data_IF_647998087982
#
_entry.id   IF_647998087982
#
_cell.length_a   1.000
_cell.length_b   1.000
_cell.length_c   1.000
_cell.angle_alpha   90.00
_cell.angle_beta   90.00
_cell.angle_gamma   90.00
#
_symmetry.space_group_name_H-M   'P 1'
#
loop_
_entity.id
_entity.type
_entity.pdbx_description
1 polymer ?
#
# COMPACT_ATOMS: atom_id res chain seq x y z
N UNK A 1 -2.95 -15.18 0.99
CA UNK A 1 -3.87 -14.50 1.21
C UNK A 1 -3.57 -12.95 1.21
N UNK A 2 -3.70 -11.68 1.19
CA UNK A 2 -3.50 -10.32 0.85
C UNK A 2 -4.75 -9.36 1.05
N UNK A 3 -4.05 -8.32 1.07
CA UNK A 3 -4.77 -6.78 0.94
C UNK A 3 -4.54 -6.10 -0.26
N UNK A 4 -5.58 -5.81 -1.36
CA UNK A 4 -5.32 -5.13 -1.95
C UNK A 4 -5.97 -3.74 -1.98
N UNK A 5 -5.13 -2.44 -2.04
CA UNK A 5 -5.34 -1.37 -2.19
C UNK A 5 -5.30 -0.75 -3.05
N UNK A 6 -6.25 0.03 -3.78
CA UNK A 6 -5.97 0.76 -5.05
C UNK A 6 -6.65 2.75 -4.22
N UNK A 7 -6.19 3.74 -4.11
CA UNK A 7 -6.03 4.63 -3.46
C UNK A 7 -5.67 6.12 -4.58
N UNK A 8 -6.66 6.58 -4.78
CA UNK A 8 -6.55 7.91 -5.77
C UNK A 8 -6.93 9.16 -4.41
N UNK A 9 -5.92 9.49 -3.96
CA UNK A 9 -5.66 10.98 -3.60
C UNK A 9 -5.69 12.03 -3.81
N UNK A 10 -7.15 12.46 -4.09
CA UNK A 10 -7.30 14.02 -4.43
C UNK A 10 -6.43 14.80 -3.38
N UNK A 11 -7.66 15.19 -2.73
CA UNK A 11 -7.49 16.75 -1.43
C UNK A 11 -6.52 15.86 -0.31
N UNK A 12 -6.69 14.80 -0.04
CA UNK A 12 -6.15 13.88 0.95
C UNK A 12 -4.38 13.31 0.26
N UNK A 13 -3.46 13.66 1.19
CA UNK A 13 -2.31 13.76 1.16
C UNK A 13 -2.07 12.18 1.43
N UNK A 14 -1.27 11.10 0.24
CA UNK A 14 -0.92 9.89 0.56
C UNK A 14 0.15 9.47 1.43
N UNK A 15 0.80 10.12 2.08
CA UNK A 15 1.24 10.48 2.78
C UNK A 15 0.79 9.96 5.15
N UNK A 16 -1.00 10.60 4.52
CA UNK A 16 -1.23 10.11 5.84
C UNK A 16 -1.85 9.00 5.80
N UNK A 17 -2.11 8.31 4.46
CA UNK A 17 -2.60 6.81 4.54
C UNK A 17 -1.48 6.03 4.34
N UNK A 18 -0.19 6.04 4.20
CA UNK A 18 1.17 5.67 4.75
C UNK A 18 1.56 5.56 6.24
N UNK A 19 0.95 6.30 6.72
CA UNK A 19 1.06 6.66 8.26
C UNK A 19 0.17 5.49 8.55
N UNK A 20 -0.93 5.49 8.37
CA UNK A 20 -1.86 4.81 8.88
C UNK A 20 -1.35 3.43 8.59
N UNK A 21 -1.19 3.00 7.35
CA UNK A 21 -0.60 1.56 7.18
C UNK A 21 0.16 1.33 8.00
N UNK A 22 1.93 1.98 8.11
CA UNK A 22 2.65 1.82 9.46
C UNK A 22 1.81 1.44 10.78
N UNK A 23 1.22 2.31 11.23
CA UNK A 23 0.38 2.10 12.86
C UNK A 23 -0.10 0.71 12.57
N UNK A 24 -1.36 0.70 11.83
CA UNK A 24 -1.86 -0.91 11.32
C UNK A 24 -1.27 -1.53 11.45
N UNK A 25 0.06 -1.61 11.01
CA UNK A 25 1.31 -2.90 11.11
C UNK A 25 1.51 -2.97 12.40
N UNK A 26 2.27 -1.97 13.14
CA UNK A 26 2.61 -1.52 14.21
C UNK A 26 2.28 -2.37 15.31
N UNK A 27 0.86 -1.30 15.31
CA UNK A 27 -0.31 -2.11 16.33
C UNK A 27 -1.14 -3.31 15.96
N UNK A 28 -0.75 -3.88 15.02
CA UNK A 28 -0.88 -5.39 14.80
C UNK A 28 -2.04 -6.08 14.36
N UNK A 29 -2.68 -4.80 13.66
CA UNK A 29 -4.24 -4.93 13.30
C UNK A 29 -4.50 -5.29 12.04
N UNK A 30 -3.05 -5.81 11.33
CA UNK A 30 -3.18 -6.22 9.99
C UNK A 30 -1.77 -6.76 10.23
N UNK A 31 -1.64 -8.16 9.67
CA UNK A 31 -0.35 -8.97 9.24
C UNK A 31 -0.30 -9.53 8.42
N UNK A 32 -0.83 -9.88 7.42
CA UNK A 32 -1.52 -9.61 5.64
C UNK A 32 -0.65 -8.47 4.85
N UNK A 33 0.50 -8.88 3.72
CA UNK A 33 0.76 -7.92 2.83
C UNK A 33 0.00 -7.24 2.31
N UNK A 34 -0.09 -6.08 2.28
CA UNK A 34 -0.91 -5.03 1.52
C UNK A 34 -0.42 -4.91 0.00
N UNK A 35 -1.41 -4.99 -0.68
CA UNK A 35 -0.69 -4.39 -2.36
C UNK A 35 -1.33 -3.33 -2.75
N UNK A 36 -0.65 -2.29 -2.62
CA UNK A 36 -1.02 -0.81 -3.34
C UNK A 36 -0.64 0.07 -4.03
N UNK A 37 -1.58 0.71 -5.20
CA UNK A 37 -1.65 1.59 -5.94
C UNK A 37 -2.11 2.87 -5.29
N UNK A 38 -0.97 3.74 -4.46
CA UNK A 38 -1.62 4.77 -4.19
C UNK A 38 -0.72 6.44 -5.05
N UNK A 39 -2.02 6.84 -5.83
CA UNK A 39 -1.48 7.95 -6.38
C UNK A 39 -2.27 9.21 -5.89
N UNK A 40 -1.45 10.70 -5.80
CA UNK A 40 -2.22 11.70 -5.04
C UNK A 40 -1.22 12.19 -4.90
N UNK A 41 -1.53 13.35 -4.20
CA UNK A 41 -0.50 14.59 -3.55
C UNK A 41 0.55 13.62 -2.68
N UNK A 42 1.89 13.74 -3.04
CA UNK A 42 2.69 13.49 -1.96
C UNK A 42 3.07 11.88 -2.07
N UNK A 43 3.09 10.97 -3.59
CA UNK A 43 2.84 9.92 -3.36
C UNK A 43 4.35 9.37 -3.28
N UNK A 44 4.93 10.16 -4.30
CA UNK A 44 6.64 9.66 -3.83
C UNK A 44 6.91 9.45 -2.11
N UNK A 45 6.77 10.00 -1.21
CA UNK A 45 7.26 10.54 0.03
C UNK A 45 6.38 9.51 0.60
N UNK A 46 5.39 9.30 0.06
CA UNK A 46 4.65 7.73 0.55
C UNK A 46 4.84 6.69 0.56
N UNK A 47 5.78 6.30 -0.75
CA UNK A 47 6.72 5.51 -1.39
C UNK A 47 7.66 5.02 -0.23
N UNK A 48 8.48 6.38 -0.31
CA UNK A 48 9.46 6.30 0.72
C UNK A 48 9.24 5.66 2.07
N UNK A 49 8.22 6.38 2.84
CA UNK A 49 7.35 6.03 4.05
C UNK A 49 7.74 4.62 4.22
N UNK A 50 6.71 3.93 2.56
CA UNK A 50 6.18 3.04 3.08
C UNK A 50 7.36 1.54 2.69
N UNK A 51 8.43 1.65 2.22
CA UNK A 51 9.54 1.16 1.56
C UNK A 51 10.30 -0.10 2.39
N UNK A 52 10.01 0.43 3.98
CA UNK A 52 10.41 -0.55 5.06
C UNK A 52 9.10 -1.73 5.17
N UNK A 53 8.22 -1.37 5.07
CA UNK A 53 6.60 -2.14 5.58
C UNK A 53 6.80 -3.25 4.57
N UNK A 54 5.33 -4.17 5.12
CA UNK A 54 5.39 -5.35 4.51
C UNK A 54 3.87 -4.70 3.25
N UNK A 55 4.07 -3.52 2.93
CA UNK A 55 3.23 -2.94 1.65
C UNK A 55 3.90 -2.69 0.41
N UNK A 56 3.59 -3.57 -0.64
CA UNK A 56 4.11 -3.35 -1.70
C UNK A 56 3.41 -2.00 -2.73
N UNK A 57 3.99 -1.41 -3.35
CA UNK A 57 3.87 -0.01 -4.23
C UNK A 57 3.84 -0.55 -5.34
N UNK A 58 2.73 -0.11 -6.58
CA UNK A 58 2.60 -0.31 -7.92
C UNK A 58 2.75 0.75 -8.50
N UNK A 59 2.82 0.92 -9.68
CA UNK A 59 2.54 2.24 -10.34
C UNK A 59 1.07 2.12 -10.68
N UNK A 60 0.55 0.73 -11.56
CA UNK A 60 -0.29 0.79 -12.24
C UNK A 60 -1.61 -0.50 -11.07
N UNK A 61 -2.89 -0.25 -11.49
CA UNK A 61 -3.76 -1.14 -10.49
C UNK A 61 -3.65 -2.47 -11.00
N UNK A 62 -3.50 -3.15 -12.51
CA UNK A 62 -2.97 -4.25 -13.18
C UNK A 62 -1.79 -5.08 -12.35
N UNK A 63 -0.91 -4.09 -12.56
CA UNK A 63 0.34 -4.59 -11.43
C UNK A 63 -0.02 -5.01 -10.00
N UNK A 64 -0.30 -4.09 -9.68
CA UNK A 64 -0.85 -4.74 -7.81
C UNK A 64 -1.69 -5.83 -8.08
N UNK A 65 -2.72 -6.00 -8.68
CA UNK A 65 -3.57 -7.35 -8.83
C UNK A 65 -3.12 -8.15 -9.05
N UNK A 66 -2.48 -8.32 -10.14
CA UNK A 66 -1.14 -9.34 -10.61
C UNK A 66 -0.37 -10.02 -9.44
N UNK A 67 0.38 -9.12 -8.42
CA UNK A 67 1.30 -9.13 -7.77
C UNK A 67 0.77 -9.64 -6.40
N UNK A 68 -0.84 -8.89 -6.05
CA UNK A 68 -1.61 -9.99 -5.18
C UNK A 68 -2.62 -11.40 -5.19
N UNK A 69 -2.25 -11.32 -6.72
CA UNK A 69 -2.85 -13.12 -6.85
C UNK A 69 -1.85 -13.70 -6.93
N UNK A 70 -0.92 -13.43 -7.43
CA UNK A 70 0.46 -14.07 -7.36
C UNK A 70 0.97 -14.20 -6.16
N UNK A 71 1.00 -13.24 -4.94
CA UNK A 71 1.75 -13.76 -3.38
C UNK A 71 0.31 -14.24 -2.91
N UNK A 72 -0.19 -14.46 -2.71
CA UNK A 72 -1.46 -15.07 -2.23
C UNK A 72 -1.39 -16.47 -2.41
N UNK A 73 -0.87 -16.72 -3.66
CA UNK A 73 -0.60 -18.58 -4.09
C UNK A 73 0.98 -18.70 -3.37
N UNK A 74 1.50 -18.72 -2.98
CA UNK A 74 2.64 -18.82 -2.82
C UNK A 74 2.07 -19.07 -0.67
#
# INVERSE_FOLDING_TARGET
>A
KGILVNLYGGIVKTTTVASAFIKAYDDKLIDLPVFARLRGAESDKAKEMLKDSRTELYDTVEEAINAAVMGVKK
#
